data_IF_247792743189
#
_entry.id   IF_247792743189
#
_cell.length_a   1.000
_cell.length_b   1.000
_cell.length_c   1.000
_cell.angle_alpha   90.00
_cell.angle_beta   90.00
_cell.angle_gamma   90.00
#
_symmetry.space_group_name_H-M   'P 1'
#
loop_
_entity.id
_entity.type
_entity.pdbx_description
1 polymer ?
#
# COMPACT_ATOMS: atom_id res chain seq x y z
N UNK A 1 23.52 14.90 -40.83
CA UNK A 1 24.17 14.09 -39.64
C UNK A 1 23.07 12.65 -39.83
N UNK A 2 23.99 11.38 -40.23
CA UNK A 2 23.41 9.85 -40.29
C UNK A 2 23.11 9.71 -38.63
N UNK A 3 21.92 9.70 -38.51
CA UNK A 3 22.00 8.65 -37.32
C UNK A 3 22.38 7.12 -37.10
N UNK A 4 23.58 7.32 -36.28
CA UNK A 4 24.31 5.84 -35.59
C UNK A 4 23.06 4.98 -36.02
N UNK A 5 23.52 3.60 -35.76
CA UNK A 5 22.30 2.37 -35.46
C UNK A 5 22.12 2.46 -35.16
N UNK A 6 22.20 2.46 -33.84
CA UNK A 6 22.23 2.36 -31.76
C UNK A 6 20.67 3.80 -31.93
N UNK A 7 20.94 4.62 -32.49
CA UNK A 7 19.97 5.91 -32.57
C UNK A 7 19.07 5.56 -32.87
N UNK A 8 19.02 4.79 -34.19
CA UNK A 8 17.49 4.56 -35.05
C UNK A 8 16.46 3.29 -34.41
N UNK A 9 17.27 2.52 -33.68
CA UNK A 9 16.90 1.14 -33.04
C UNK A 9 15.84 2.21 -31.71
N UNK A 10 16.66 3.23 -31.05
CA UNK A 10 15.99 3.79 -29.74
C UNK A 10 14.97 4.33 -30.52
N UNK A 11 15.03 5.01 -31.44
CA UNK A 11 13.78 5.82 -32.16
C UNK A 11 12.56 4.68 -32.51
N UNK A 12 12.81 4.07 -32.85
CA UNK A 12 11.85 2.87 -33.42
C UNK A 12 11.03 2.48 -31.90
N UNK A 13 12.00 2.17 -31.04
CA UNK A 13 10.88 1.61 -29.70
C UNK A 13 10.78 2.21 -29.17
N UNK A 14 11.01 3.87 -29.01
CA UNK A 14 10.43 4.92 -28.32
C UNK A 14 9.21 5.28 -29.05
N UNK A 15 9.30 5.00 -30.28
CA UNK A 15 7.59 5.27 -31.14
C UNK A 15 6.60 4.02 -31.14
N UNK A 16 7.50 2.90 -31.07
CA UNK A 16 6.37 1.63 -30.86
C UNK A 16 5.79 2.17 -29.32
N UNK A 17 6.35 2.09 -27.92
CA UNK A 17 5.97 2.39 -26.76
C UNK A 17 5.00 3.54 -26.72
N UNK A 18 5.00 4.34 -27.47
CA UNK A 18 4.32 5.81 -27.76
C UNK A 18 2.84 5.11 -28.49
N UNK A 19 2.61 4.77 -29.48
CA UNK A 19 1.87 3.96 -29.88
C UNK A 19 0.97 2.77 -29.29
N UNK A 20 1.74 2.12 -28.14
CA UNK A 20 1.25 1.48 -27.44
C UNK A 20 0.72 2.08 -26.28
N UNK A 21 1.07 3.01 -26.16
CA UNK A 21 -0.33 3.98 -24.95
C UNK A 21 -1.26 3.95 -24.79
N UNK A 22 -2.10 3.11 -23.91
CA UNK A 22 -3.57 3.10 -23.79
C UNK A 22 -3.71 4.15 -22.72
N UNK A 23 -5.53 4.43 -22.72
CA UNK A 23 -5.60 5.17 -21.39
C UNK A 23 -5.60 4.45 -20.44
N UNK A 24 -5.46 3.38 -20.01
CA UNK A 24 -4.90 2.73 -18.83
C UNK A 24 -3.37 2.49 -18.08
N UNK A 25 -2.53 2.74 -19.65
CA UNK A 25 -1.04 2.58 -18.82
C UNK A 25 -0.06 3.36 -19.67
N UNK A 26 0.73 4.35 -19.31
CA UNK A 26 1.39 4.75 -20.00
C UNK A 26 3.08 4.23 -19.47
N UNK A 27 4.13 4.00 -20.76
CA UNK A 27 5.33 3.43 -20.15
C UNK A 27 6.46 4.33 -20.19
N UNK A 28 7.14 4.33 -19.35
CA UNK A 28 8.32 5.42 -19.49
C UNK A 28 8.82 5.40 -20.88
N UNK A 29 8.74 4.95 -21.98
CA UNK A 29 9.00 4.94 -23.16
C UNK A 29 8.38 5.98 -23.89
N UNK A 30 6.78 5.80 -23.30
CA UNK A 30 5.99 6.90 -24.27
C UNK A 30 6.73 8.77 -23.59
N UNK A 31 6.76 7.88 -22.19
CA UNK A 31 7.32 9.97 -21.82
C UNK A 31 8.41 10.41 -22.21
N UNK A 32 8.74 9.25 -22.74
CA UNK A 32 10.78 10.06 -23.24
C UNK A 32 10.37 10.34 -24.50
N UNK A 33 9.60 9.66 -25.37
CA UNK A 33 9.39 10.05 -26.57
C UNK A 33 8.47 11.42 -26.75
N UNK A 34 7.55 11.51 -25.66
CA UNK A 34 6.94 12.92 -25.88
C UNK A 34 7.62 13.94 -25.04
N UNK A 35 8.46 13.72 -24.52
CA UNK A 35 9.59 14.54 -23.99
C UNK A 35 10.60 14.88 -25.18
N UNK A 36 11.16 14.08 -25.72
CA UNK A 36 12.11 14.46 -27.29
C UNK A 36 11.14 15.12 -28.36
N UNK A 37 10.14 14.74 -28.18
CA UNK A 37 9.28 15.23 -29.96
C UNK A 37 8.91 17.01 -29.36
N UNK A 38 8.43 16.89 -28.20
CA UNK A 38 8.23 18.78 -28.06
C UNK A 38 9.47 19.89 -27.53
N UNK A 39 10.75 18.43 -28.01
CA UNK A 39 11.66 19.70 -27.44
C UNK A 39 12.90 19.28 -29.03
N UNK A 40 12.48 19.15 -30.29
CA UNK A 40 13.34 18.94 -31.95
C UNK A 40 14.65 20.07 -31.30
N UNK A 41 14.24 21.12 -30.37
CA UNK A 41 15.35 22.57 -31.13
C UNK A 41 15.28 23.14 -29.89
N UNK A 42 17.05 22.36 -29.84
CA UNK A 42 18.12 23.37 -28.73
C UNK A 42 18.25 22.76 -27.34
N UNK A 43 19.15 23.11 -26.61
CA UNK A 43 19.68 22.77 -25.33
C UNK A 43 18.62 22.74 -24.32
N UNK A 44 18.34 21.68 -23.56
CA UNK A 44 17.04 21.53 -22.62
C UNK A 44 17.29 22.77 -21.39
N UNK A 45 16.34 23.37 -21.44
CA UNK A 45 16.10 24.76 -20.35
C UNK A 45 15.28 23.82 -19.15
N UNK A 46 15.28 24.55 -17.88
CA UNK A 46 14.20 24.16 -17.02
C UNK A 46 13.13 24.50 -17.31
N UNK A 47 12.62 25.03 -18.47
CA UNK A 47 11.31 26.09 -18.62
C UNK A 47 10.58 25.13 -19.50
N UNK A 48 11.31 24.13 -20.26
CA UNK A 48 10.78 23.25 -21.36
C UNK A 48 10.19 21.71 -20.68
N UNK A 49 10.16 21.75 -19.67
CA UNK A 49 9.74 20.76 -18.54
C UNK A 49 8.07 20.85 -18.72
N UNK A 50 7.52 22.51 -18.75
CA UNK A 50 6.18 22.77 -18.24
C UNK A 50 5.45 22.27 -19.49
N UNK A 51 5.14 22.40 -20.44
CA UNK A 51 5.16 21.68 -21.55
C UNK A 51 4.72 20.31 -22.09
N UNK A 52 5.81 19.54 -21.46
CA UNK A 52 5.62 18.22 -21.37
C UNK A 52 4.96 17.72 -20.23
N UNK A 53 5.16 18.43 -18.98
CA UNK A 53 4.22 18.12 -18.03
C UNK A 53 2.75 18.08 -18.36
N UNK A 54 2.05 19.25 -19.07
CA UNK A 54 0.98 19.24 -18.98
C UNK A 54 0.34 18.64 -20.21
N UNK A 55 1.17 18.18 -21.15
CA UNK A 55 0.94 17.03 -22.08
C UNK A 55 0.86 15.47 -21.40
N UNK A 56 1.46 15.10 -20.37
CA UNK A 56 2.04 14.06 -19.63
C UNK A 56 0.34 13.72 -18.37
N UNK A 57 0.26 14.97 -18.13
CA UNK A 57 -1.19 15.67 -17.21
C UNK A 57 -2.61 14.99 -17.40
N UNK A 58 -2.45 15.36 -18.92
CA UNK A 58 -3.87 14.89 -20.00
C UNK A 58 -3.55 13.50 -20.67
N UNK A 59 -2.57 13.27 -20.57
CA UNK A 59 -2.48 11.90 -21.17
C UNK A 59 -3.20 11.04 -19.86
N UNK A 60 -2.96 11.21 -18.18
CA UNK A 60 -2.67 10.82 -17.44
C UNK A 60 -4.58 11.23 -16.74
N UNK A 61 -4.94 12.02 -17.46
CA UNK A 61 -5.62 12.99 -16.17
C UNK A 61 -6.92 13.77 -17.15
N UNK A 62 -7.42 13.27 -18.41
CA UNK A 62 -8.73 13.44 -19.00
C UNK A 62 -10.05 12.59 -17.96
N UNK A 63 -9.34 11.82 -17.07
CA UNK A 63 -10.50 10.47 -16.39
C UNK A 63 -10.74 10.52 -15.11
N UNK A 64 -9.85 11.04 -14.14
CA UNK A 64 -9.83 11.04 -12.81
C UNK A 64 -9.70 11.87 -12.06
N UNK A 65 -10.81 12.17 -11.33
CA UNK A 65 -10.94 13.15 -10.00
C UNK A 65 -10.13 13.02 -8.98
N UNK A 66 -8.99 11.82 -8.90
CA UNK A 66 -8.32 11.99 -8.14
C UNK A 66 -6.38 11.80 -8.68
N UNK A 67 -6.25 12.45 -9.43
CA UNK A 67 -5.34 12.16 -10.21
C UNK A 67 -3.94 12.80 -9.63
N UNK A 68 -2.25 12.36 -9.98
CA UNK A 68 -1.08 12.72 -8.87
C UNK A 68 -1.06 14.51 -9.25
N UNK A 69 -1.07 14.94 -8.19
CA UNK A 69 -0.48 16.84 -8.32
C UNK A 69 0.57 16.59 -9.48
N UNK A 70 0.18 17.58 -10.20
CA UNK A 70 1.13 18.06 -11.38
C UNK A 70 2.66 18.51 -10.96
N UNK A 71 2.97 18.76 -9.78
CA UNK A 71 4.55 19.03 -9.51
C UNK A 71 5.06 17.19 -9.04
N UNK A 72 4.05 16.23 -8.88
CA UNK A 72 4.89 15.05 -8.80
C UNK A 72 4.72 14.59 -10.05
N UNK A 73 4.42 14.80 -11.05
CA UNK A 73 3.90 13.95 -12.38
C UNK A 73 5.45 14.82 -12.24
N UNK A 74 5.55 15.73 -12.16
CA UNK A 74 7.27 16.50 -13.32
C UNK A 74 8.14 16.67 -12.53
N UNK A 75 8.38 16.33 -11.47
CA UNK A 75 9.15 15.54 -10.52
C UNK A 75 9.90 14.22 -11.46
N UNK A 76 8.55 13.24 -10.93
CA UNK A 76 8.53 11.76 -12.17
C UNK A 76 9.13 11.87 -13.66
N UNK A 77 8.50 12.58 -14.38
CA UNK A 77 9.28 13.19 -15.69
C UNK A 77 10.63 13.58 -15.76
N UNK A 78 11.26 14.44 -14.53
CA UNK A 78 12.67 14.79 -14.45
C UNK A 78 13.55 13.56 -14.31
N UNK A 79 13.19 12.83 -13.07
CA UNK A 79 13.80 11.24 -12.93
C UNK A 79 13.96 10.35 -13.77
N UNK A 80 13.01 10.29 -14.77
CA UNK A 80 12.26 9.34 -15.79
C UNK A 80 13.60 9.54 -16.68
N UNK A 81 13.69 11.17 -17.19
CA UNK A 81 14.42 11.53 -18.50
C UNK A 81 16.05 11.75 -17.44
N UNK A 82 16.41 11.93 -16.51
CA UNK A 82 17.93 11.74 -15.90
C UNK A 82 18.26 10.58 -15.84
N UNK A 83 16.86 9.40 -15.73
CA UNK A 83 17.70 7.95 -15.92
C UNK A 83 18.10 7.73 -17.22
N UNK A 84 17.05 7.99 -18.31
CA UNK A 84 17.03 7.58 -19.26
C UNK A 84 18.53 8.10 -20.20
N UNK A 85 18.71 9.47 -19.41
CA UNK A 85 19.91 9.93 -19.98
C UNK A 85 21.51 9.59 -19.61
N UNK A 86 21.21 8.79 -18.49
CA UNK A 86 22.59 8.00 -17.87
C UNK A 86 22.76 6.35 -18.94
N UNK A 87 21.20 5.83 -19.16
CA UNK A 87 21.66 4.71 -19.42
C UNK A 87 22.13 4.50 -20.64
N UNK A 88 21.62 6.12 -21.70
CA UNK A 88 22.57 5.87 -22.86
C UNK A 88 23.62 6.51 -23.31
N UNK A 89 24.24 6.88 -22.32
CA UNK A 89 25.37 7.43 -21.88
C UNK A 89 26.24 5.72 -21.92
N UNK A 90 26.06 4.49 -21.33
CA UNK A 90 26.63 3.29 -21.26
C UNK A 90 26.40 1.97 -22.62
N UNK A 91 25.72 2.83 -24.06
CA UNK A 91 25.44 2.22 -24.62
C UNK A 91 26.38 1.86 -25.30
N UNK A 92 27.36 2.19 -25.34
CA UNK A 92 28.67 1.04 -25.59
C UNK A 92 28.47 -0.35 -25.52
N UNK A 93 28.34 -0.74 -24.04
CA UNK A 93 28.25 -2.17 -23.66
C UNK A 93 26.89 -3.28 -23.97
N UNK A 94 26.94 -3.73 -24.33
CA UNK A 94 25.86 -4.75 -24.90
C UNK A 94 24.98 -5.04 -24.17
N UNK A 95 25.36 -5.14 -22.88
CA UNK A 95 24.58 -5.22 -21.66
C UNK A 95 23.47 -3.69 -21.19
N UNK A 96 24.08 -2.79 -21.60
CA UNK A 96 23.16 -1.67 -21.46
C UNK A 96 22.08 -1.69 -22.09
N UNK A 97 21.67 -2.65 -23.58
CA UNK A 97 20.62 -2.56 -24.01
C UNK A 97 19.23 -3.04 -22.98
N UNK A 98 19.67 -3.98 -23.09
CA UNK A 98 18.66 -4.86 -21.90
C UNK A 98 17.79 -4.20 -21.14
N UNK A 99 18.82 -3.31 -20.30
CA UNK A 99 18.26 -2.20 -19.10
C UNK A 99 17.79 -1.42 -19.25
N UNK A 100 18.22 -0.40 -20.56
CA UNK A 100 17.25 0.34 -21.39
C UNK A 100 15.66 -0.34 -21.93
N UNK A 101 16.45 -1.42 -22.46
CA UNK A 101 13.91 -1.81 -23.11
C UNK A 101 13.05 -2.03 -21.77
N UNK A 102 14.05 -2.76 -20.83
CA UNK A 102 13.54 -2.78 -19.65
C UNK A 102 12.89 -1.74 -18.85
N UNK A 103 13.68 -0.65 -18.79
CA UNK A 103 13.32 0.52 -18.15
C UNK A 103 12.61 1.27 -18.94
N UNK A 104 12.26 1.10 -20.44
CA UNK A 104 11.55 1.78 -20.94
C UNK A 104 10.13 1.09 -21.19
N UNK A 105 9.86 -0.55 -20.85
CA UNK A 105 8.98 -1.30 -21.05
C UNK A 105 8.52 -0.46 -19.59
N UNK A 106 8.97 -0.41 -18.25
CA UNK A 106 7.83 0.06 -17.26
C UNK A 106 7.27 0.56 -17.24
N UNK A 107 6.12 0.85 -16.33
CA UNK A 107 5.38 1.62 -16.16
C UNK A 107 5.59 3.24 -15.12
N UNK A 108 5.55 4.05 -16.01
CA UNK A 108 5.58 5.36 -15.64
C UNK A 108 4.95 5.70 -14.59
N UNK A 109 3.72 5.66 -14.53
CA UNK A 109 2.73 5.38 -13.67
C UNK A 109 1.38 4.28 -13.10
N UNK A 110 2.09 3.75 -12.55
CA UNK A 110 1.45 2.31 -12.06
C UNK A 110 0.62 3.31 -10.79
N UNK A 111 -0.95 3.57 -11.24
CA UNK A 111 -2.28 3.56 -10.83
C UNK A 111 -2.21 2.52 -9.91
N UNK A 112 -1.80 2.42 -8.45
CA UNK A 112 -2.04 1.65 -7.40
C UNK A 112 -3.80 1.96 -7.53
N UNK A 113 -4.72 0.72 -8.22
CA UNK A 113 -5.37 0.48 -8.05
C UNK A 113 -5.09 -0.46 -6.14
N UNK A 114 -4.97 0.10 -5.46
CA UNK A 114 -4.50 -0.30 -4.31
C UNK A 114 -5.84 0.53 -2.96
N UNK A 115 -6.31 -0.29 -2.42
CA UNK A 115 -6.85 -0.28 -0.91
C UNK A 115 -6.98 1.05 -0.36
N UNK A 116 -8.31 1.00 -0.38
CA UNK A 116 -8.25 2.27 0.91
C UNK A 116 -7.22 2.02 2.15
N UNK A 117 -6.15 2.29 1.66
CA UNK A 117 -5.42 2.85 3.00
C UNK A 117 -5.95 3.79 3.97
N UNK A 118 -7.04 3.99 4.72
CA UNK A 118 -7.27 4.80 5.97
C UNK A 118 -5.93 5.17 6.25
N UNK A 119 -5.36 5.80 6.14
CA UNK A 119 -4.14 6.84 6.61
C UNK A 119 -4.73 8.40 6.34
N UNK A 120 -4.27 9.19 7.38
CA UNK A 120 -4.59 10.67 6.77
C UNK A 120 -5.83 11.27 6.15
N UNK A 121 -6.70 11.00 6.82
CA UNK A 121 -7.86 12.37 6.63
C UNK A 121 -6.60 13.53 7.18
N UNK A 122 -6.79 14.64 6.14
CA UNK A 122 -6.45 15.62 6.66
C UNK A 122 -7.41 16.17 5.88
N UNK A 123 -8.48 17.18 7.29
CA UNK A 123 -9.25 18.03 7.13
C UNK A 123 -9.71 18.88 5.71
N UNK A 124 -10.78 17.94 4.98
CA UNK A 124 -11.23 18.85 4.23
C UNK A 124 -12.10 20.24 5.26
N UNK A 125 -11.11 21.17 5.13
CA UNK A 125 -11.29 22.68 5.17
C UNK A 125 -13.12 22.92 4.42
N UNK A 126 -13.70 23.26 5.53
CA UNK A 126 -14.86 23.93 5.04
C UNK A 126 -14.24 25.20 3.94
N UNK A 127 -14.64 25.41 3.11
CA UNK A 127 -14.82 26.95 2.26
C UNK A 127 -15.67 27.61 2.80
N UNK A 128 -15.06 28.57 4.12
CA UNK A 128 -16.06 29.68 4.49
C UNK A 128 -17.39 30.05 3.10
N UNK A 129 -18.02 29.74 3.14
CA UNK A 129 -19.28 30.70 2.26
C UNK A 129 -19.00 32.24 3.07
N UNK A 130 -18.62 32.77 1.91
CA UNK A 130 -19.15 34.34 1.95
C UNK A 130 -19.83 34.59 2.28
N UNK A 131 -20.56 35.36 3.33
CA UNK A 131 -21.72 35.38 3.81
C UNK A 131 -22.23 35.97 2.36
N UNK A 132 -23.80 35.67 1.96
CA UNK A 132 -24.09 36.39 0.65
C UNK A 132 -24.41 38.02 1.56
N UNK A 133 -24.52 38.59 0.80
CA UNK A 133 -24.39 40.09 1.74
C UNK A 133 -26.11 39.97 1.85
N UNK A 134 -25.86 40.17 3.08
CA UNK A 134 -26.90 40.35 3.65
C UNK A 134 -27.98 41.85 3.52
N UNK A 135 -28.76 42.04 2.52
CA UNK A 135 -29.71 42.88 2.05
C UNK A 135 -29.77 43.66 3.07
N UNK A 136 -29.11 44.26 3.41
CA UNK A 136 -29.18 45.86 4.74
C UNK A 136 -30.66 46.19 3.94
N UNK A 137 -31.02 46.52 4.98
CA UNK A 137 -32.90 46.48 5.26
C UNK A 137 -33.31 47.40 3.88
N UNK A 138 -34.05 46.86 2.86
CA UNK A 138 -34.35 47.30 2.06
C UNK A 138 -35.64 48.24 2.66
N UNK A 139 -35.24 49.37 2.78
CA UNK A 139 -36.91 50.41 2.91
C UNK A 139 -37.50 50.30 2.25
N UNK A 140 -38.05 49.41 2.75
CA UNK A 140 -39.74 49.07 1.68
C UNK A 140 -40.53 50.80 2.04
N UNK A 141 -39.82 51.67 1.50
CA UNK A 141 -40.89 52.70 1.17
C UNK A 141 -41.94 52.16 0.64
N UNK A 142 -43.07 51.70 1.20
CA UNK A 142 -44.43 51.47 0.83
C UNK A 142 -44.97 52.81 0.20
N UNK A 143 -44.94 52.94 -0.54
CA UNK A 143 -45.85 54.35 -1.22
C UNK A 143 -47.09 53.75 -1.38
N UNK A 144 -48.16 53.40 -0.12
CA UNK A 144 -49.04 52.99 -0.18
C UNK A 144 -50.06 53.94 -0.95
N UNK A 145 -50.12 54.53 -2.17
CA UNK A 145 -51.23 55.07 -2.65
C UNK A 145 -52.47 54.43 -3.44
N UNK A 146 -53.75 54.80 -2.55
CA UNK A 146 -54.67 53.46 -3.36
C UNK A 146 -54.97 53.60 -4.88
N UNK A 147 -55.02 52.87 -5.57
CA UNK A 147 -55.80 52.78 -6.72
C UNK A 147 -57.17 53.46 -6.56
N UNK A 148 -56.89 54.85 -7.08
CA UNK A 148 -58.39 55.08 -7.04
C UNK A 148 -58.98 55.33 -8.54
N UNK A 149 -60.12 54.32 -8.90
CA UNK A 149 -60.76 54.27 -10.21
C UNK A 149 -61.05 55.42 -10.70
N UNK A 150 -60.40 56.79 -11.79
CA UNK A 150 -61.04 58.18 -12.29
C UNK A 150 -60.88 57.77 -13.65
N UNK A 151 -61.95 57.69 -14.47
CA UNK A 151 -62.16 58.02 -15.70
C UNK A 151 -61.28 58.42 -16.58
N UNK A 152 -61.54 57.89 -18.20
CA UNK A 152 -61.12 58.54 -18.71
C UNK A 152 -61.69 59.69 -19.62
N UNK A 153 -60.39 60.37 -19.27
CA UNK A 153 -60.77 62.08 -19.67
C UNK A 153 -59.81 62.13 -20.44
N UNK A 154 -59.41 62.40 -21.21
CA UNK A 154 -57.75 62.50 -22.67
C UNK A 154 -56.90 63.70 -21.43
N UNK A 155 -56.33 62.91 -21.73
CA UNK A 155 -54.57 63.78 -21.24
C UNK A 155 -54.65 65.20 -21.81
N UNK A 156 -54.94 66.61 -21.29
CA UNK A 156 -54.39 67.28 -21.88
C UNK A 156 -53.11 67.50 -22.57
N UNK A 157 -53.09 67.95 -23.91
CA UNK A 157 -52.30 68.24 -24.44
C UNK A 157 -51.22 68.88 -23.38
N UNK A 158 -49.95 68.72 -23.83
CA UNK A 158 -48.91 69.21 -22.55
C UNK A 158 -48.96 71.08 -23.34
N UNK A 159 -49.95 71.75 -22.75
CA UNK A 159 -49.82 73.22 -22.88
C UNK A 159 -48.68 73.39 -22.26
N UNK A 160 -47.44 74.40 -22.72
CA UNK A 160 -46.20 74.83 -22.46
C UNK A 160 -47.07 75.13 -20.81
N UNK A 161 -46.30 74.10 -20.02
CA UNK A 161 -45.76 75.01 -18.64
C UNK A 161 -44.97 76.13 -18.94
N UNK A 162 -45.19 77.17 -19.08
CA UNK A 162 -44.74 78.27 -18.78
C UNK A 162 -44.19 78.69 -17.42
N UNK A 163 -42.28 78.31 -17.38
CA UNK A 163 -41.49 78.14 -16.25
C UNK A 163 -41.72 79.21 -14.98
N UNK A 164 -42.63 79.48 -14.64
CA UNK A 164 -42.63 80.66 -14.23
C UNK A 164 -43.84 80.65 -12.91
N UNK A 165 -44.30 79.43 -12.32
CA UNK A 165 -44.69 79.43 -11.26
C UNK A 165 -43.80 79.27 -9.86
N UNK A 166 -43.95 80.08 -8.80
CA UNK A 166 -43.42 80.22 -7.64
C UNK A 166 -42.96 78.58 -7.30
N UNK A 167 -43.67 77.71 -7.52
CA UNK A 167 -43.49 76.72 -6.80
C UNK A 167 -42.16 75.02 -7.73
N UNK A 168 -42.39 75.82 -9.37
CA UNK A 168 -41.56 75.49 -10.50
C UNK A 168 -39.82 75.87 -10.10
N UNK A 169 -40.26 77.29 -9.09
CA UNK A 169 -39.11 77.62 -9.30
C UNK A 169 -38.06 77.47 -7.84
N UNK A 170 -39.39 77.45 -7.07
CA UNK A 170 -38.31 76.84 -5.43
C UNK A 170 -38.17 75.43 -5.42
N UNK A 171 -38.55 74.43 -6.62
CA UNK A 171 -37.72 73.00 -7.07
C UNK A 171 -36.92 73.24 -7.63
N UNK A 172 -36.93 74.23 -8.67
CA UNK A 172 -35.42 74.10 -9.35
C UNK A 172 -34.51 74.70 -8.41
N UNK A 173 -34.70 75.40 -7.75
CA UNK A 173 -33.35 75.88 -6.41
C UNK A 173 -33.27 74.89 -5.77
N UNK A 174 -34.41 74.34 -5.26
CA UNK A 174 -33.83 73.00 -4.17
C UNK A 174 -33.21 71.78 -5.07
N UNK A 175 -33.28 71.66 -6.55
CA UNK A 175 -32.68 70.29 -7.17
C UNK A 175 -31.16 70.70 -7.47
N UNK A 176 -31.10 72.69 -7.32
CA UNK A 176 -29.60 72.98 -7.65
C UNK A 176 -28.91 72.78 -5.84
N UNK A 177 -29.48 73.21 -4.95
CA UNK A 177 -28.73 72.70 -3.66
C UNK A 177 -28.72 71.53 -3.94
N UNK A 178 -29.37 70.54 -4.03
CA UNK A 178 -29.34 69.33 -4.10
C UNK A 178 -28.42 68.34 -5.03
N UNK A 179 -27.70 68.76 -6.24
CA UNK A 179 -27.40 68.92 -6.71
C UNK A 179 -25.41 69.23 -6.45
N UNK A 180 -25.60 70.55 -5.89
CA UNK A 180 -24.20 70.91 -5.54
C UNK A 180 -23.78 70.28 -4.02
N UNK A 181 -24.99 69.75 -3.55
CA UNK A 181 -24.46 68.87 -2.00
C UNK A 181 -23.68 67.26 -2.79
N UNK A 182 -24.77 66.99 -3.45
CA UNK A 182 -23.62 65.83 -4.05
C UNK A 182 -22.27 66.26 -5.02
N UNK A 183 -22.73 66.80 -5.67
CA UNK A 183 -20.93 67.58 -6.11
C UNK A 183 -20.10 67.68 -4.92
N UNK A 184 -20.41 68.19 -4.00
CA UNK A 184 -19.62 68.72 -3.00
C UNK A 184 -19.02 67.10 -2.34
N UNK A 185 -20.29 66.16 -1.94
CA UNK A 185 -19.92 64.94 -1.37
C UNK A 185 -19.14 63.66 -2.04
N UNK A 186 -19.39 63.89 -3.75
CA UNK A 186 -18.24 63.15 -4.90
C UNK A 186 -16.96 63.48 -4.26
N UNK A 187 -16.56 65.16 -4.05
CA UNK A 187 -15.59 65.32 -3.84
C UNK A 187 -15.03 64.86 -2.88
N UNK A 188 -15.79 64.99 -1.87
CA UNK A 188 -14.83 64.42 -0.66
C UNK A 188 -14.62 62.58 -0.47
N UNK A 189 -15.88 62.34 -0.77
CA UNK A 189 -15.44 60.35 -1.14
C UNK A 189 -14.33 60.33 -2.10
N UNK A 190 -14.08 61.28 -3.30
CA UNK A 190 -12.51 60.86 -4.15
C UNK A 190 -11.63 61.02 -3.55
N UNK A 191 -11.74 62.36 -2.40
CA UNK A 191 -10.22 62.66 -1.38
C UNK A 191 -10.57 61.54 -0.07
N UNK A 192 -11.32 61.15 0.00
CA UNK A 192 -11.06 59.79 1.16
C UNK A 192 -10.69 58.55 0.47
N UNK A 193 -11.36 58.22 -0.81
CA UNK A 193 -10.79 57.15 -1.49
C UNK A 193 -9.28 57.38 -1.61
N UNK A 194 -8.29 58.27 -2.25
CA UNK A 194 -7.26 58.64 -2.64
C UNK A 194 -6.46 58.52 -0.94
N UNK A 195 -6.88 59.45 -0.07
CA UNK A 195 -6.31 59.06 1.09
C UNK A 195 -5.92 57.67 2.22
N UNK A 196 -7.01 56.61 1.56
CA UNK A 196 -7.26 55.22 1.82
C UNK A 196 -6.05 54.68 0.76
N UNK A 197 -6.16 54.90 -0.36
CA UNK A 197 -4.99 54.31 -1.26
C UNK A 197 -3.38 54.44 -0.59
N UNK A 198 -3.10 55.67 -0.35
CA UNK A 198 -1.98 56.08 0.50
C UNK A 198 -1.67 55.76 1.02
N UNK A 199 -2.61 55.27 2.38
CA UNK A 199 -3.03 54.65 3.46
C UNK A 199 -2.02 53.05 3.77
N UNK A 200 -3.17 52.38 2.40
CA UNK A 200 -3.04 50.90 2.15
C UNK A 200 -1.33 50.81 1.67
N UNK A 201 -0.90 51.64 0.77
CA UNK A 201 0.33 51.83 -0.15
C UNK A 201 1.47 51.80 1.23
N UNK A 202 1.19 52.75 2.10
CA UNK A 202 1.80 52.84 3.32
C UNK A 202 2.31 52.26 4.15
N UNK A 203 1.40 51.33 4.23
CA UNK A 203 0.90 50.04 5.18
C UNK A 203 1.92 48.68 4.53
N UNK A 204 1.07 48.58 3.05
CA UNK A 204 1.92 47.51 2.74
C UNK A 204 3.28 47.70 2.31
N UNK A 205 4.19 48.76 2.09
CA UNK A 205 5.40 48.99 2.35
C UNK A 205 5.99 48.95 3.71
N UNK A 206 5.52 49.35 5.14
CA UNK A 206 5.99 48.89 6.23
C UNK A 206 5.90 47.35 6.22
N UNK A 207 4.92 46.28 6.21
CA UNK A 207 4.67 45.03 6.09
C UNK A 207 5.78 44.68 5.81
N UNK A 208 5.96 44.87 4.49
CA UNK A 208 6.94 44.18 3.40
C UNK A 208 8.54 44.47 4.35
N UNK A 209 9.40 45.89 4.91
CA UNK A 209 9.81 46.09 5.78
C UNK A 209 9.95 45.28 6.61
N UNK A 210 9.14 45.29 7.32
CA UNK A 210 8.64 44.34 8.83
C UNK A 210 9.34 42.80 8.70
N UNK A 211 8.37 42.43 7.37
CA UNK A 211 9.18 41.15 7.09
C UNK A 211 11.00 40.92 6.73
N UNK A 212 11.14 41.55 5.48
CA UNK A 212 12.32 41.72 5.88
C UNK A 212 13.48 41.57 6.40
N UNK A 213 13.16 42.74 7.42
CA UNK A 213 13.67 42.53 8.52
C UNK A 213 14.02 41.87 9.56
N UNK A 214 12.93 41.03 9.63
CA UNK A 214 12.43 39.61 9.90
C UNK A 214 13.58 38.65 9.91
N UNK A 215 13.26 38.62 8.71
CA UNK A 215 13.92 37.48 7.72
C UNK A 215 15.70 37.95 7.76
N UNK A 216 16.26 38.83 7.65
CA UNK A 216 17.71 39.24 7.73
C UNK A 216 18.06 39.02 9.44
N UNK A 217 17.34 39.21 10.95
CA UNK A 217 17.29 38.79 11.91
C UNK A 217 17.58 36.79 11.89
N UNK A 218 16.74 36.44 10.81
CA UNK A 218 16.80 35.07 11.03
C UNK A 218 17.68 34.36 10.40
N UNK A 219 18.31 34.83 9.28
CA UNK A 219 19.63 34.62 8.68
C UNK A 219 20.33 34.57 9.34
N UNK A 220 20.74 35.99 9.78
CA UNK A 220 21.96 36.06 10.71
C UNK A 220 21.77 34.96 11.55
N UNK A 221 20.78 35.00 12.90
CA UNK A 221 21.04 33.74 14.07
C UNK A 221 21.18 32.65 13.46
N UNK A 222 20.80 32.09 12.18
CA UNK A 222 21.22 30.61 11.69
C UNK A 222 22.19 30.66 11.31
N UNK A 223 23.27 31.41 10.68
CA UNK A 223 24.67 31.67 10.04
C UNK A 223 25.46 31.64 11.48
N UNK A 224 24.79 32.23 12.53
CA UNK A 224 25.64 32.50 14.23
C UNK A 224 25.77 30.99 14.49
N UNK A 225 24.54 30.23 14.49
CA UNK A 225 24.51 28.90 14.79
C UNK A 225 24.96 27.71 14.51
N UNK A 226 24.99 28.12 12.60
CA UNK A 226 26.07 26.92 12.24
C UNK A 226 27.52 26.97 12.42
N UNK A 227 28.04 28.01 12.33
CA UNK A 227 29.47 28.40 12.90
C UNK A 227 29.72 27.93 14.13
N UNK A 228 28.89 28.41 14.97
CA UNK A 228 29.19 27.63 16.51
C UNK A 228 28.83 25.87 16.40
N UNK A 229 27.93 25.11 15.16
CA UNK A 229 28.10 23.97 14.96
C UNK A 229 28.86 23.18 14.23
N UNK A 230 29.78 23.86 13.35
CA UNK A 230 30.83 23.66 12.77
C UNK A 230 32.04 23.65 13.90
N UNK A 231 32.44 24.89 14.53
CA UNK A 231 33.09 24.90 15.68
C UNK A 231 32.94 23.53 16.49
N UNK A 232 32.18 22.59 17.12
CA UNK A 232 31.79 21.96 17.91
C UNK A 232 32.18 20.53 16.97
N UNK A 233 31.88 20.53 15.49
CA UNK A 233 32.22 19.12 14.92
C UNK A 233 33.67 19.17 14.91
N UNK A 234 34.47 20.31 14.70
CA UNK A 234 35.77 21.08 14.47
C UNK A 234 36.62 20.14 15.81
N UNK A 235 35.67 20.67 16.70
CA UNK A 235 36.52 20.02 18.38
C UNK A 235 36.00 18.52 18.41
N UNK A 236 35.42 18.07 18.11
CA UNK A 236 34.61 16.47 18.36
C UNK A 236 36.17 15.46 17.35
N UNK A 237 36.05 16.26 15.92
CA UNK A 237 36.66 15.59 15.38
C UNK A 237 38.70 16.03 15.68
N UNK A 238 39.25 17.03 16.11
CA UNK A 238 40.23 16.90 17.21
C UNK A 238 40.28 16.61 18.53
N UNK A 239 39.47 16.02 19.07
CA UNK A 239 39.54 15.41 20.67
C UNK A 239 39.68 13.81 20.21
N UNK A 240 39.58 12.89 18.50
CA UNK A 240 40.26 12.05 18.09
C UNK A 240 39.36 10.69 18.86
N UNK A 241 38.27 11.50 19.69
CA UNK A 241 36.99 10.45 20.19
C UNK A 241 36.75 9.07 19.16
N UNK A 242 36.42 10.18 17.78
CA UNK A 242 35.88 9.40 16.79
C UNK A 242 37.34 8.40 15.97
N UNK A 243 38.19 8.82 16.25
CA UNK A 243 39.50 7.72 15.52
C UNK A 243 39.59 6.75 16.60
N UNK A 244 39.54 6.80 17.94
CA UNK A 244 40.03 5.63 18.92
C UNK A 244 38.75 4.81 19.07
N UNK A 245 37.47 5.42 19.12
CA UNK A 245 36.27 4.17 18.76
C UNK A 245 36.06 3.65 17.72
N UNK A 246 36.38 4.48 15.94
CA UNK A 246 36.92 3.41 15.01
C UNK A 246 37.73 2.55 14.67
N UNK A 247 38.86 2.81 15.66
CA UNK A 247 40.15 2.05 15.71
C UNK A 247 39.86 0.92 16.74
N UNK A 248 39.31 1.00 17.63
CA UNK A 248 38.01 -0.21 18.65
C UNK A 248 37.27 -0.90 17.90
N UNK A 249 36.40 -0.42 17.04
CA UNK A 249 35.75 -1.37 16.17
C UNK A 249 36.26 -1.69 14.68
N UNK A 250 37.31 -1.09 14.54
CA UNK A 250 37.79 -1.67 13.02
C UNK A 250 38.39 -3.11 14.04
N UNK A 251 39.30 -3.21 14.96
CA UNK A 251 40.14 -3.98 15.46
C UNK A 251 38.94 -5.45 16.25
N UNK A 252 37.51 -5.25 16.40
CA UNK A 252 37.15 -5.90 16.70
C UNK A 252 36.17 -6.53 15.49
N UNK A 253 35.99 -5.75 14.33
CA UNK A 253 35.18 -5.95 13.15
C UNK A 253 36.47 -7.32 12.50
N UNK A 254 37.57 -7.12 12.89
CA UNK A 254 38.99 -7.94 11.78
C UNK A 254 38.68 -9.50 12.86
N UNK A 255 39.08 -9.32 13.95
CA UNK A 255 38.05 -10.86 15.13
C UNK A 255 37.20 -11.24 14.88
N UNK A 256 36.21 -10.47 14.61
CA UNK A 256 35.07 -11.31 13.65
C UNK A 256 35.29 -12.05 12.57
N UNK A 257 36.25 -11.36 11.59
CA UNK A 257 36.39 -11.60 10.24
C UNK A 257 36.64 -12.83 10.10
N UNK A 258 38.29 -12.75 11.35
CA UNK A 258 38.77 -14.29 11.67
C UNK A 258 37.99 -15.42 12.14
N UNK A 259 37.16 -15.82 13.32
CA UNK A 259 36.43 -16.29 13.75
C UNK A 259 35.14 -17.22 12.66
N UNK A 260 34.77 -16.12 11.99
CA UNK A 260 34.00 -16.15 10.85
C UNK A 260 34.44 -17.01 9.39
N UNK A 261 35.97 -16.54 9.63
CA UNK A 261 36.52 -17.69 8.50
C UNK A 261 37.01 -19.23 9.02
N UNK A 262 37.03 -19.14 10.30
CA UNK A 262 37.15 -20.66 11.29
C UNK A 262 36.12 -21.33 11.30
N UNK A 263 34.49 -20.73 11.62
CA UNK A 263 34.06 -21.34 11.80
C UNK A 263 33.02 -22.07 10.21
N UNK A 264 33.13 -21.09 8.96
CA UNK A 264 33.51 -22.04 8.11
C UNK A 264 34.10 -23.09 7.84
N UNK A 265 35.40 -22.90 7.82
CA UNK A 265 35.92 -24.21 7.84
C UNK A 265 35.75 -25.21 8.67
N UNK A 266 35.42 -24.87 9.83
CA UNK A 266 35.07 -26.19 10.63
C UNK A 266 33.35 -26.72 9.87
N UNK A 267 32.66 -25.71 9.27
CA UNK A 267 31.28 -26.10 8.80
C UNK A 267 31.12 -27.34 7.53
N UNK A 268 33.15 -26.67 6.62
CA UNK A 268 33.59 -27.48 6.21
C UNK A 268 33.82 -28.86 5.68
N UNK A 269 34.57 -29.25 7.17
CA UNK A 269 34.74 -30.59 7.71
C UNK A 269 33.92 -31.12 7.83
N UNK A 270 32.86 -30.31 8.93
CA UNK A 270 31.91 -31.14 9.51
C UNK A 270 30.70 -31.80 8.28
N UNK A 271 30.67 -31.01 6.62
CA UNK A 271 30.14 -31.41 5.55
C UNK A 271 30.52 -32.54 4.89
N UNK A 272 32.12 -32.47 4.82
CA UNK A 272 32.36 -34.19 4.76
C UNK A 272 32.63 -35.16 5.47
N UNK A 273 32.51 -34.72 6.65
CA UNK A 273 32.35 -35.97 7.58
C UNK A 273 30.76 -36.76 7.27
N UNK A 274 29.80 -35.45 7.19
CA UNK A 274 28.20 -35.98 7.02
C UNK A 274 28.65 -36.62 5.20
N UNK A 275 28.85 -35.77 4.99
CA UNK A 275 28.71 -36.66 3.04
C UNK A 275 29.44 -38.84 3.14
N UNK A 276 30.75 -38.50 4.31
CA UNK A 276 31.10 -39.95 4.23
C UNK A 276 30.43 -41.07 4.88
N UNK A 277 29.53 -40.06 6.66
CA UNK A 277 28.64 -41.32 6.87
C UNK A 277 27.12 -41.62 6.12
N UNK A 278 27.12 -40.50 5.16
CA UNK A 278 25.81 -40.89 4.24
C UNK A 278 26.11 -41.84 2.94
N UNK A 279 27.37 -42.24 2.25
CA UNK A 279 27.94 -43.03 1.92
C UNK A 279 28.13 -44.25 2.24
N UNK A 280 28.39 -44.34 3.78
CA UNK A 280 28.31 -45.39 4.39
C UNK A 280 27.10 -45.92 4.67
N UNK A 281 26.01 -45.25 5.31
CA UNK A 281 24.44 -45.60 5.20
C UNK A 281 24.60 -46.26 4.35
N UNK A 282 24.42 -45.96 2.54
CA UNK A 282 24.08 -46.09 1.49
C UNK A 282 24.69 -47.56 1.25
N UNK A 283 25.58 -47.49 1.56
CA UNK A 283 26.84 -48.76 1.45
C UNK A 283 25.91 -50.31 1.99
N UNK A 284 25.53 -49.68 3.52
CA UNK A 284 24.84 -50.97 4.45
C UNK A 284 23.51 -51.24 4.29
N UNK A 285 22.94 -50.00 3.66
CA UNK A 285 21.45 -50.60 2.53
C UNK A 285 21.36 -51.29 1.78
N UNK A 286 22.54 -51.18 1.25
CA UNK A 286 22.55 -52.01 -0.12
C UNK A 286 23.03 -53.64 -0.04
N UNK A 287 24.06 -53.83 0.67
CA UNK A 287 24.52 -55.11 1.76
C UNK A 287 23.17 -55.57 2.38
N UNK A 288 21.93 -55.07 3.04
CA UNK A 288 20.92 -55.37 3.32
C UNK A 288 19.97 -56.16 2.82
N UNK A 289 20.02 -55.16 1.67
CA UNK A 289 19.05 -55.47 0.20
C UNK A 289 19.62 -56.35 -0.36
N UNK A 290 20.99 -57.01 -0.28
CA UNK A 290 21.11 -58.12 -1.25
C UNK A 290 21.16 -59.04 -0.05
N UNK A 291 21.59 -59.11 0.94
CA UNK A 291 20.89 -60.57 2.49
C UNK A 291 19.20 -60.78 2.05
N UNK A 292 18.57 -59.77 1.79
CA UNK A 292 17.19 -59.78 1.75
C UNK A 292 16.66 -60.70 0.43
N UNK A 293 17.74 -60.19 -0.19
CA UNK A 293 17.19 -61.10 -1.63
C UNK A 293 17.11 -62.49 -1.60
N UNK A 294 17.96 -62.91 -0.92
CA UNK A 294 18.92 -63.86 -0.61
C UNK A 294 18.08 -65.03 0.23
N UNK A 295 17.39 -64.02 0.98
CA UNK A 295 16.99 -64.84 2.40
C UNK A 295 15.15 -65.61 1.87
N UNK A 296 14.67 -65.26 0.74
CA UNK A 296 13.68 -65.06 0.52
C UNK A 296 12.77 -66.10 -0.46
N UNK A 297 13.54 -67.14 -0.74
CA UNK A 297 13.68 -68.19 -1.26
C UNK A 297 13.17 -69.49 -0.96
N UNK A 298 12.46 -69.42 0.43
CA UNK A 298 12.07 -71.04 0.80
C UNK A 298 11.18 -70.81 2.20
N UNK A 299 10.14 -69.93 1.64
CA UNK A 299 8.98 -69.99 1.91
C UNK A 299 7.62 -69.69 1.51
N UNK A 300 6.94 -70.53 0.44
CA UNK A 300 5.79 -70.50 -0.38
C UNK A 300 4.67 -70.48 0.61
N UNK A 301 4.35 -69.90 1.90
CA UNK A 301 3.27 -68.77 2.36
C UNK A 301 2.66 -68.14 1.36
N UNK A 302 1.27 -68.16 0.17
CA UNK A 302 0.36 -67.04 -0.29
C UNK A 302 -0.27 -65.91 0.77
N UNK A 303 0.44 -66.58 1.79
CA UNK A 303 -0.27 -65.54 3.31
C UNK A 303 0.66 -64.80 3.91
N UNK A 304 0.47 -63.59 3.65
CA UNK A 304 1.53 -62.34 4.59
C UNK A 304 0.92 -62.04 5.93
N UNK A 305 1.74 -62.32 6.47
CA UNK A 305 1.45 -61.66 8.08
C UNK A 305 2.01 -60.27 8.17
N UNK A 306 0.02 -59.71 8.64
CA UNK A 306 0.03 -58.42 8.55
C UNK A 306 0.16 -57.69 9.49
N UNK A 307 0.71 -58.73 10.92
CA UNK A 307 1.05 -57.98 12.29
C UNK A 307 1.42 -58.32 12.98
N UNK A 308 2.37 -57.52 13.60
CA UNK A 308 3.34 -57.79 14.22
C UNK A 308 2.89 -57.70 15.93
N UNK A 309 2.56 -58.41 16.79
CA UNK A 309 1.49 -58.46 18.04
C UNK A 309 0.17 -57.59 17.84
N UNK A 310 0.38 -56.74 18.49
CA UNK A 310 -1.05 -55.41 18.78
C UNK A 310 -0.87 -54.45 17.22
N UNK A 311 -0.11 -54.35 16.96
CA UNK A 311 0.16 -53.23 15.89
C UNK A 311 0.36 -54.18 14.70
N UNK A 312 -0.16 -53.35 13.31
CA UNK A 312 0.68 -53.51 12.10
C UNK A 312 1.96 -53.34 11.69
N UNK A 313 2.62 -54.68 10.88
CA UNK A 313 3.79 -54.94 10.82
C UNK A 313 4.36 -53.75 9.86
N UNK A 314 5.52 -53.11 10.17
CA UNK A 314 6.27 -51.95 9.60
C UNK A 314 6.31 -52.17 7.99
N UNK A 315 6.05 -52.93 7.10
CA UNK A 315 5.82 -52.78 5.70
C UNK A 315 4.65 -52.54 5.28
N UNK A 316 3.38 -53.00 6.51
CA UNK A 316 1.64 -52.35 5.63
C UNK A 316 1.95 -51.37 6.10
N UNK A 317 2.19 -50.50 7.51
CA UNK A 317 2.44 -49.08 7.64
C UNK A 317 3.10 -48.12 6.88
N UNK A 318 3.73 -48.83 6.36
CA UNK A 318 4.55 -47.90 5.21
C UNK A 318 4.22 -47.92 3.55
N UNK A 319 3.19 -48.81 3.61
CA UNK A 319 2.62 -49.31 2.36
C UNK A 319 1.36 -48.07 2.68
N UNK A 320 0.42 -48.32 3.30
CA UNK A 320 -0.55 -47.29 3.97
C UNK A 320 -0.15 -45.90 4.32
N UNK A 321 1.10 -45.53 4.36
CA UNK A 321 1.65 -44.04 4.57
C UNK A 321 1.92 -43.50 3.33
N UNK A 322 1.86 -44.61 2.41
CA UNK A 322 2.99 -43.68 1.01
C UNK A 322 1.86 -43.54 0.41
N UNK A 323 0.57 -44.78 0.36
CA UNK A 323 -1.03 -44.30 -0.18
C UNK A 323 -1.71 -42.90 0.10
N UNK A 324 -1.46 -42.85 1.36
CA UNK A 324 -1.73 -41.84 2.27
C UNK A 324 -1.47 -40.22 1.20
N UNK A 325 -0.21 -40.22 1.40
CA UNK A 325 1.16 -39.06 1.03
C UNK A 325 0.61 -39.09 -0.32
N UNK A 326 -0.05 -40.07 -0.94
CA UNK A 326 -0.48 -39.98 -3.04
C UNK A 326 -2.13 -40.09 -2.73
N UNK A 327 -2.44 -39.41 -1.91
CA UNK A 327 -4.09 -38.51 -1.23
C UNK A 327 -4.96 -39.83 -1.77
N UNK A 328 -5.19 -41.23 -1.36
CA UNK A 328 -5.55 -41.98 -1.14
C UNK A 328 -6.32 -41.80 -0.57
N UNK A 329 -7.93 -42.01 -0.51
CA UNK A 329 -9.02 -41.84 0.63
C UNK A 329 -8.44 -42.77 2.08
N UNK A 330 -8.95 -42.25 3.08
CA UNK A 330 -8.78 -43.62 4.35
C UNK A 330 -9.26 -44.86 4.15
N UNK A 331 -10.74 -44.92 3.80
CA UNK A 331 -11.68 -45.83 3.43
C UNK A 331 -11.16 -46.88 2.61
N UNK A 332 -10.60 -46.47 1.24
CA UNK A 332 -9.58 -47.22 0.27
C UNK A 332 -8.34 -47.61 0.74
N UNK A 333 -7.90 -47.04 1.58
CA UNK A 333 -6.41 -47.72 2.11
C UNK A 333 -6.24 -48.99 2.12
N UNK A 334 -7.28 -49.75 2.95
CA UNK A 334 -7.04 -50.85 3.38
C UNK A 334 -7.79 -51.86 1.98
N UNK A 335 -8.62 -51.87 1.15
CA UNK A 335 -9.25 -52.35 0.09
C UNK A 335 -8.12 -52.55 -0.90
N UNK A 336 -7.93 -51.16 -1.07
CA UNK A 336 -6.87 -51.23 -2.13
C UNK A 336 -4.80 -51.77 -1.93
N UNK A 337 -5.12 -51.91 -0.56
CA UNK A 337 -3.65 -52.58 -0.33
C UNK A 337 -4.04 -54.07 -0.69
N UNK A 338 -5.02 -54.79 -0.11
CA UNK A 338 -5.94 -56.01 -0.16
C UNK A 338 -5.81 -56.44 -1.46
N UNK A 339 -6.18 -55.49 -2.46
CA UNK A 339 -6.40 -55.40 -4.05
C UNK A 339 -5.18 -55.94 -4.85
N UNK A 340 -4.33 -54.99 -4.57
CA UNK A 340 -2.98 -54.94 -4.95
C UNK A 340 -2.33 -56.42 -4.85
N UNK A 341 -2.33 -56.65 -3.12
CA UNK A 341 -1.67 -58.06 -2.88
C UNK A 341 -2.73 -59.45 -4.13
N UNK A 342 -3.91 -59.23 -3.64
CA UNK A 342 -4.32 -60.64 -4.32
C UNK A 342 -4.05 -60.51 -5.85
N UNK A 343 -4.02 -59.20 -6.54
CA UNK A 343 -4.56 -59.36 -8.47
C UNK A 343 -2.40 -59.05 -8.26
N UNK A 344 -1.86 -58.50 -8.06
CA UNK A 344 -0.49 -58.20 -8.66
C UNK A 344 0.85 -59.31 -7.89
N UNK A 345 0.45 -59.55 -6.58
CA UNK A 345 1.31 -60.34 -5.88
C UNK A 345 0.67 -62.02 -5.74
N UNK A 346 -0.51 -62.10 -5.95
CA UNK A 346 -1.05 -63.19 -5.69
C UNK A 346 -0.90 -63.73 -4.45
N UNK A 347 -0.79 -62.62 -3.22
CA UNK A 347 -0.71 -62.83 -1.93
C UNK A 347 -1.63 -62.16 -1.07
N UNK A 348 -2.14 -63.08 0.02
CA UNK A 348 -3.26 -62.51 0.83
C UNK A 348 -2.95 -62.08 2.07
N UNK A 349 -3.59 -60.63 2.96
CA UNK A 349 -3.16 -60.40 4.31
C UNK A 349 -3.91 -61.11 5.59
N UNK A 350 -3.68 -61.59 6.08
CA UNK A 350 -3.70 -62.07 7.05
C UNK A 350 -4.92 -61.06 8.39
N UNK A 351 -4.70 -59.90 8.07
CA UNK A 351 -5.49 -58.59 8.49
C UNK A 351 -5.41 -57.14 7.57
N UNK A 352 -6.78 -56.34 7.25
CA UNK A 352 -6.09 -55.79 6.21
C UNK A 352 -6.73 -54.41 7.24
N UNK A 353 -5.68 -53.11 6.77
CA UNK A 353 -6.25 -52.28 8.63
C UNK A 353 -7.47 -51.86 7.83
N UNK A 354 -7.86 -51.55 9.24
CA UNK A 354 -9.98 -50.79 8.83
C UNK A 354 -9.67 -48.99 8.86
N UNK A 355 -10.24 -48.98 8.29
CA UNK A 355 -10.36 -47.13 7.94
C UNK A 355 -10.09 -46.15 9.11
N UNK A 356 -10.33 -46.68 10.18
CA UNK A 356 -10.17 -45.89 11.52
C UNK A 356 -8.84 -46.07 11.91
N UNK A 357 -7.90 -47.24 11.41
CA UNK A 357 -6.48 -47.39 11.44
C UNK A 357 -5.71 -46.71 10.63
N UNK A 358 -6.15 -46.90 9.29
CA UNK A 358 -5.38 -46.01 8.36
C UNK A 358 -5.90 -44.37 8.94
N UNK A 359 -6.79 -43.87 9.27
CA UNK A 359 -6.95 -42.58 9.72
C UNK A 359 -6.00 -42.55 10.90
N UNK A 360 -5.64 -43.01 11.81
CA UNK A 360 -4.86 -43.23 12.58
C UNK A 360 -3.53 -43.05 12.68
N UNK A 361 -3.09 -43.68 11.54
CA UNK A 361 -2.14 -43.39 10.70
C UNK A 361 -1.57 -42.05 9.77
N UNK A 362 -2.80 -41.42 8.98
CA UNK A 362 -2.87 -40.39 8.78
C UNK A 362 -2.46 -39.12 9.89
N UNK A 363 -3.12 -39.54 10.95
CA UNK A 363 -2.12 -38.41 12.27
C UNK A 363 -1.04 -38.44 12.59
N UNK A 364 -0.74 -40.12 12.11
CA UNK A 364 0.64 -39.85 12.76
C UNK A 364 1.69 -39.28 11.40
N UNK A 365 1.36 -39.17 10.48
CA UNK A 365 2.15 -38.84 9.34
C UNK A 365 2.31 -36.96 9.48
N UNK A 366 0.76 -36.45 10.28
CA UNK A 366 0.48 -35.16 10.08
C UNK A 366 0.20 -34.66 8.53
N UNK A 367 0.08 -35.22 8.20
CA UNK A 367 -0.77 -35.06 6.43
C UNK A 367 -1.74 -34.26 6.36
N UNK A 368 -2.78 -34.73 7.34
CA UNK A 368 -4.10 -33.79 7.56
C UNK A 368 -3.56 -32.20 8.06
N UNK A 369 -3.03 -31.99 9.05
CA UNK A 369 -2.09 -30.65 9.28
C UNK A 369 -1.61 -29.82 8.22
N UNK A 370 -0.98 -30.53 7.51
CA UNK A 370 -0.46 -29.85 6.37
C UNK A 370 -1.42 -30.05 5.32
N UNK A 371 -2.52 -29.96 4.92
CA UNK A 371 -3.56 -30.58 3.79
C UNK A 371 -4.41 -28.99 4.23
N UNK A 372 -4.51 -28.46 5.32
CA UNK A 372 -5.46 -27.63 6.07
C UNK A 372 -4.56 -26.74 6.00
N UNK A 373 -3.52 -26.66 6.46
CA UNK A 373 -2.29 -25.65 6.26
C UNK A 373 -2.28 -24.84 4.98
N UNK A 374 -1.52 -26.03 4.06
CA UNK A 374 -1.58 -25.46 2.54
C UNK A 374 -3.20 -24.80 1.47
N UNK A 375 -4.28 -24.96 2.42
CA UNK A 375 -5.22 -24.76 1.70
C UNK A 375 -5.81 -23.17 2.59
N UNK A 376 -5.45 -23.15 3.58
CA UNK A 376 -5.50 -22.18 4.43
C UNK A 376 -4.85 -20.92 3.60
N UNK A 377 -3.44 -21.27 3.41
CA UNK A 377 -2.68 -20.60 2.77
C UNK A 377 -3.07 -20.35 1.15
N UNK A 378 -3.82 -20.88 0.54
CA UNK A 378 -4.05 -20.67 -0.75
C UNK A 378 -5.86 -19.96 -0.36
N UNK A 379 -6.64 -19.87 0.37
CA UNK A 379 -8.04 -19.12 0.42
C UNK A 379 -7.76 -17.78 0.80
N UNK A 380 -8.51 -16.62 0.05
CA UNK A 380 -7.83 -15.33 -0.29
C UNK A 380 -8.63 -14.66 1.12
N UNK A 381 -10.04 -15.50 2.02
CA UNK A 381 -10.72 -14.84 3.13
C UNK A 381 -10.49 -15.95 3.66
N UNK A 382 -9.98 -16.97 3.77
CA UNK A 382 -10.19 -18.45 4.86
C UNK A 382 -9.92 -18.05 6.28
N UNK A 383 -11.40 -18.20 7.10
CA UNK A 383 -11.13 -17.64 8.60
C UNK A 383 -11.56 -19.13 9.28
N UNK A 384 -11.11 -19.69 10.23
CA UNK A 384 -11.02 -20.83 10.74
C UNK A 384 -12.15 -20.88 11.34
N UNK A 385 -13.50 -20.93 11.49
CA UNK A 385 -14.62 -21.16 12.45
C UNK A 385 -14.39 -22.60 13.07
N UNK A 386 -14.08 -22.29 14.52
CA UNK A 386 -14.20 -22.81 15.70
C UNK A 386 -15.43 -23.36 15.72
N UNK A 387 -16.38 -24.12 16.29
CA UNK A 387 -17.81 -24.49 16.43
C UNK A 387 -18.25 -23.06 17.15
N UNK A 388 -19.03 -22.74 16.54
CA UNK A 388 -20.03 -20.66 17.05
C UNK A 388 -21.12 -21.13 17.19
N UNK A 389 -21.84 -22.54 18.07
CA UNK A 389 -22.83 -22.84 18.45
C UNK A 389 -22.15 -21.11 19.64
N UNK A 390 -22.92 -20.17 19.33
CA UNK A 390 -23.42 -19.10 20.25
C UNK A 390 -24.29 -20.20 21.39
N UNK A 391 -25.04 -19.42 22.95
CA UNK A 391 -25.54 -20.38 23.67
C UNK A 391 -27.47 -20.07 23.26
N UNK A 392 -27.12 -19.48 22.02
CA UNK A 392 -28.65 -19.39 21.67
C UNK A 392 -29.07 -19.80 19.99
N UNK A 393 -27.74 -20.73 19.54
CA UNK A 393 -28.17 -21.31 17.91
C UNK A 393 -28.29 -20.42 17.30
N UNK A 394 -28.34 -19.39 17.10
CA UNK A 394 -28.08 -18.64 15.60
C UNK A 394 -26.86 -18.14 14.99
N UNK A 395 -26.43 -18.80 13.89
CA UNK A 395 -25.99 -18.88 13.33
C UNK A 395 -25.67 -17.15 12.67
N UNK A 396 -24.44 -16.78 13.06
CA UNK A 396 -24.56 -15.16 12.17
C UNK A 396 -23.69 -15.40 11.14
N UNK A 397 -24.27 -15.56 9.71
CA UNK A 397 -23.36 -15.10 8.65
C UNK A 397 -22.71 -14.34 8.50
N UNK A 398 -21.63 -14.94 9.06
CA UNK A 398 -20.01 -14.45 8.70
C UNK A 398 -20.13 -14.85 6.89
N UNK A 399 -19.73 -12.98 6.18
CA UNK A 399 -19.75 -13.75 4.70
C UNK A 399 -18.50 -14.28 4.11
N UNK A 400 -18.29 -15.44 4.74
CA UNK A 400 -16.92 -16.19 4.62
C UNK A 400 -17.50 -17.64 4.27
N UNK A 401 -16.65 -17.69 2.68
CA UNK A 401 -16.97 -19.34 2.17
C UNK A 401 -16.47 -20.72 3.55
N UNK A 402 -17.63 -21.60 4.03
CA UNK A 402 -17.59 -22.54 5.17
C UNK A 402 -16.88 -23.73 4.84
N UNK A 403 -15.79 -23.76 4.34
CA UNK A 403 -15.15 -25.17 4.34
C UNK A 403 -15.62 -26.38 5.31
N UNK A 404 -16.52 -27.13 4.65
CA UNK A 404 -16.81 -28.35 5.70
C UNK A 404 -15.84 -29.51 5.14
N UNK A 405 -15.04 -29.02 6.21
CA UNK A 405 -14.06 -30.65 5.75
C UNK A 405 -15.01 -31.78 6.79
N UNK A 406 -15.04 -32.58 5.82
CA UNK A 406 -15.69 -33.95 5.77
C UNK A 406 -14.74 -34.84 6.23
N UNK A 407 -13.78 -34.62 7.71
CA UNK A 407 -13.12 -35.79 8.06
C UNK A 407 -13.71 -36.16 9.37
N UNK A 408 -14.08 -37.25 9.30
CA UNK A 408 -14.59 -38.30 10.51
C UNK A 408 -14.25 -38.17 11.77
N UNK A 409 -12.43 -37.42 11.66
CA UNK A 409 -11.61 -37.18 13.26
C UNK A 409 -11.00 -35.71 12.85
N UNK A 410 -11.14 -34.86 13.71
CA UNK A 410 -11.00 -33.36 13.73
C UNK A 410 -9.12 -33.47 14.19
N UNK A 411 -8.26 -33.25 12.67
CA UNK A 411 -7.15 -32.48 13.02
C UNK A 411 -6.87 -31.03 13.57
N UNK A 412 -8.01 -30.49 13.45
CA UNK A 412 -8.46 -29.46 14.47
C UNK A 412 -8.21 -29.57 15.65
N UNK A 413 -8.66 -30.76 16.31
CA UNK A 413 -8.99 -30.35 18.01
C UNK A 413 -7.24 -30.58 18.42
N UNK A 414 -5.93 -30.95 17.66
CA UNK A 414 -4.88 -30.81 18.39
C UNK A 414 -4.34 -29.51 17.74
N UNK A 415 -4.63 -28.86 16.59
CA UNK A 415 -4.78 -27.48 17.07
C UNK A 415 -5.28 -26.89 17.92
N UNK A 416 -6.43 -27.14 18.10
CA UNK A 416 -6.92 -26.03 19.25
C UNK A 416 -6.88 -26.76 20.80
N UNK A 417 -6.34 -27.78 20.60
CA UNK A 417 -5.90 -28.31 22.03
C UNK A 417 -4.57 -27.22 22.19
N UNK A 418 -3.52 -27.04 21.34
CA UNK A 418 -2.20 -25.90 21.36
C UNK A 418 -2.56 -24.52 21.32
N UNK A 419 -3.54 -24.18 20.36
CA UNK A 419 -4.02 -22.81 20.61
C UNK A 419 -4.24 -22.53 22.07
N UNK A 420 -5.24 -23.35 22.39
CA UNK A 420 -5.94 -23.19 23.94
C UNK A 420 -4.93 -23.20 24.60
N UNK A 421 -3.84 -24.26 25.11
CA UNK A 421 -2.73 -24.42 26.10
C UNK A 421 -1.78 -22.98 25.77
N UNK A 422 -1.57 -22.26 24.59
CA UNK A 422 -0.83 -21.09 24.15
C UNK A 422 -1.55 -19.82 24.65
N UNK A 423 -2.88 -19.54 24.54
CA UNK A 423 -3.61 -18.67 25.07
C UNK A 423 -3.95 -18.82 26.71
N UNK A 424 -4.08 -19.95 27.06
CA UNK A 424 -3.76 -20.02 28.82
C UNK A 424 -2.16 -18.97 29.23
N UNK A 425 -1.71 -19.85 28.80
CA UNK A 425 -0.11 -19.45 28.84
C UNK A 425 -0.25 -18.08 28.97
N UNK A 426 -0.89 -17.10 27.47
CA UNK A 426 -0.75 -15.85 27.75
C UNK A 426 -1.62 -15.30 28.80
N UNK A 427 -2.63 -15.94 29.14
CA UNK A 427 -3.60 -15.16 30.50
C UNK A 427 -2.96 -15.61 31.70
N UNK A 428 -1.88 -16.52 31.93
CA UNK A 428 -1.19 -16.80 33.21
C UNK A 428 -0.11 -15.40 33.21
N UNK A 429 0.82 -15.43 31.64
CA UNK A 429 1.75 -14.86 31.82
C UNK A 429 1.36 -12.88 32.14
N UNK A 430 0.41 -12.37 31.73
CA UNK A 430 -0.54 -10.82 32.17
C UNK A 430 -1.27 -10.90 33.40
N UNK A 431 -1.51 -11.85 33.80
CA UNK A 431 -2.63 -12.17 35.34
C UNK A 431 -3.84 -11.61 34.63
N UNK A 432 -4.32 -11.71 33.93
CA UNK A 432 -5.58 -11.49 32.96
C UNK A 432 -6.29 -12.68 33.58
N UNK A 433 -6.94 -12.54 34.78
CA UNK A 433 -7.79 -13.19 35.37
C UNK A 433 -9.31 -12.62 35.05
N UNK A 434 -9.55 -12.71 34.02
CA UNK A 434 -11.21 -12.00 33.45
C UNK A 434 -11.87 -12.72 33.89
N UNK A 435 -13.06 -12.21 34.33
CA UNK A 435 -14.82 -12.86 34.22
C UNK A 435 -15.91 -12.62 33.00
N UNK A 436 -15.13 -11.67 32.57
CA UNK A 436 -15.52 -11.26 30.62
C UNK A 436 -15.10 -12.56 29.94
N UNK A 437 -16.22 -13.04 29.51
CA UNK A 437 -16.37 -13.63 27.72
C UNK A 437 -15.63 -14.67 27.94
N UNK A 438 -15.69 -15.89 29.21
CA UNK A 438 -15.01 -17.11 29.08
C UNK A 438 -14.16 -16.93 30.24
N UNK A 439 -13.80 -18.75 30.63
CA UNK A 439 -12.58 -18.87 31.27
C UNK A 439 -11.06 -18.64 30.64
N UNK A 440 -11.35 -19.04 29.30
CA UNK A 440 -9.88 -18.72 28.97
C UNK A 440 -9.98 -17.51 27.48
N UNK A 441 -9.12 -16.99 27.46
CA UNK A 441 -7.72 -16.63 26.13
C UNK A 441 -8.49 -14.88 26.40
N UNK A 442 -8.56 -14.92 27.72
CA UNK A 442 -9.02 -13.72 28.28
C UNK A 442 -7.98 -12.48 27.66
N UNK A 443 -7.21 -11.98 27.47
CA UNK A 443 -6.19 -11.77 26.94
C UNK A 443 -5.91 -10.83 25.51
N UNK A 444 -6.62 -12.44 24.64
CA UNK A 444 -7.05 -11.97 23.39
C UNK A 444 -8.06 -11.79 23.05
N UNK A 445 -9.39 -11.57 23.99
CA UNK A 445 -10.47 -11.70 23.81
C UNK A 445 -10.14 -9.63 24.31
N UNK A 446 -9.34 -9.31 25.31
CA UNK A 446 -9.17 -8.09 25.51
C UNK A 446 -8.30 -7.69 24.52
N UNK A 447 -7.33 -7.93 23.77
CA UNK A 447 -6.76 -7.16 22.79
C UNK A 447 -7.94 -6.78 21.65
N UNK A 448 -8.69 -7.79 21.57
CA UNK A 448 -9.83 -7.65 20.12
C UNK A 448 -10.64 -6.07 20.64
N UNK A 449 -11.23 -6.48 21.76
CA UNK A 449 -11.88 -5.13 22.64
C UNK A 449 -11.73 -3.97 22.17
N UNK A 450 -9.95 -3.88 23.03
CA UNK A 450 -9.45 -2.84 22.66
C UNK A 450 -9.07 -2.27 21.05
N UNK A 451 -8.94 -3.06 20.28
CA UNK A 451 -8.85 -2.86 19.23
C UNK A 451 -10.11 -2.48 18.29
N UNK A 452 -10.74 -3.25 18.71
CA UNK A 452 -12.65 -2.89 18.34
C UNK A 452 -12.79 -1.38 18.66
N UNK A 453 -12.64 -0.95 19.74
CA UNK A 453 -12.96 0.41 20.51
C UNK A 453 -12.36 1.53 19.84
N UNK A 454 -10.42 1.47 19.19
CA UNK A 454 -10.03 1.92 19.14
C UNK A 454 -10.71 2.51 17.27
N UNK A 455 -10.80 1.46 16.85
CA UNK A 455 -11.23 1.49 15.41
C UNK A 455 -12.92 2.36 15.27
N UNK A 456 -13.43 2.04 16.29
CA UNK A 456 -14.89 2.84 16.53
C UNK A 456 -14.73 4.13 16.94
N UNK A 457 -13.42 4.34 17.37
CA UNK A 457 -13.27 5.95 18.29
C UNK A 457 -12.86 7.29 17.29
N UNK A 458 -12.07 6.46 16.37
CA UNK A 458 -11.65 7.35 15.58
C UNK A 458 -12.59 7.24 13.93
N UNK A 459 -13.61 7.14 14.08
CA UNK A 459 -14.76 7.53 13.03
C UNK A 459 -15.72 8.30 14.05
#
# INVERSE_FOLDING_TARGET
MMATPAQSQIDSLLQDLATAASSTFISNGAVIFHILNTNSESKFKKKDFGRTTEVICCLIGENTPNGPEPNKIRLKCKDTYNRFCQLKKHMSQPSAWSKLVDFLSREFYRQTVTSVQLDHIYEAREVDELPEPTAGPLFHVTLNTPLSQHVTSHPPSPKKLKGDCENCANRRQSLKVQTEALRNQKSIAYTLRRQKADMTRVYGKRTIDQRHRRHKIRVKTLVGHNKELLSKIEKLEKSGFFSVRKKKLLMKNDTLERENANLKHEVSILKEKVQKLEEECRHLHFQFADQEMMSNTSSSSNTVEAKEGKSFSRPIRESVYLMLCRQVPVEACGPVLKTILAKVANKTLTAIPFPSTCAQMSYELGISSLQVASHLMEAENGCLSWDATSVDGSHKELNCELIELHCNVHPMDAFANRSKAQLTAIDAQHDTAGKCYGKEGCAANLIQAVAYTYINSTQ
#
